data_IF_705276911849
#
_entry.id   IF_705276911849
#
_cell.length_a   1.000
_cell.length_b   1.000
_cell.length_c   1.000
_cell.angle_alpha   90.00
_cell.angle_beta   90.00
_cell.angle_gamma   90.00
#
_symmetry.space_group_name_H-M   'P 1'
#
loop_
_entity.id
_entity.type
_entity.pdbx_description
1 polymer ?
#
# COMPACT_ATOMS: atom_id res chain seq x y z
N UNK A 1 -15.40 -27.00 11.47
CA UNK A 1 -13.68 -25.52 10.99
C UNK A 1 -13.98 -24.77 10.79
N UNK A 2 -13.93 -23.47 11.26
CA UNK A 2 -14.53 -22.25 10.71
C UNK A 2 -13.99 -21.39 9.51
N UNK A 3 -15.01 -21.40 8.69
CA UNK A 3 -14.89 -20.96 7.00
C UNK A 3 -14.29 -19.45 6.76
N UNK A 4 -13.27 -19.42 6.32
CA UNK A 4 -12.44 -17.81 6.19
C UNK A 4 -12.33 -17.52 4.87
N UNK A 5 -12.88 -16.68 4.72
CA UNK A 5 -12.37 -15.61 3.20
C UNK A 5 -11.79 -14.57 3.38
N UNK A 6 -10.55 -14.80 2.91
CA UNK A 6 -9.81 -13.22 2.34
C UNK A 6 -9.76 -12.71 1.21
N UNK A 7 -10.41 -11.85 0.87
CA UNK A 7 -9.92 -11.01 -0.62
C UNK A 7 -8.99 -10.20 -0.46
N UNK A 8 -8.16 -10.24 -1.85
CA UNK A 8 -7.16 -9.26 -1.95
C UNK A 8 -8.18 -8.63 -2.86
N UNK A 9 -7.86 -7.29 -2.90
CA UNK A 9 -8.03 -6.11 -3.80
C UNK A 9 -7.38 -5.93 -5.16
N UNK A 10 -7.55 -6.05 -6.03
CA UNK A 10 -6.40 -5.74 -7.54
C UNK A 10 -7.61 -4.69 -8.38
N UNK A 11 -6.71 -3.25 -8.62
CA UNK A 11 -6.96 -2.39 -9.48
C UNK A 11 -5.96 -2.43 -10.71
N UNK A 12 -4.63 -2.95 -10.84
CA UNK A 12 -3.90 -3.15 -11.59
C UNK A 12 -3.49 -4.19 -11.77
N UNK A 13 -2.56 -4.80 -12.90
CA UNK A 13 -1.99 -6.32 -12.66
C UNK A 13 -0.86 -6.60 -11.94
N UNK A 14 -1.07 -7.11 -10.58
CA UNK A 14 0.25 -7.42 -10.32
C UNK A 14 0.41 -9.07 -9.68
N UNK A 15 0.92 -9.47 -9.07
CA UNK A 15 1.17 -10.93 -8.72
C UNK A 15 -0.05 -10.96 -7.99
N UNK A 16 -0.69 -12.18 -8.58
CA UNK A 16 -1.77 -12.82 -8.07
C UNK A 16 -1.63 -13.94 -6.81
N UNK A 17 -2.32 -13.40 -5.50
CA UNK A 17 -2.02 -14.18 -4.70
C UNK A 17 -3.24 -15.06 -4.36
N UNK A 18 -3.00 -16.34 -4.56
CA UNK A 18 -4.79 -17.48 -4.11
C UNK A 18 -4.09 -18.63 -3.34
N UNK A 19 -5.44 -18.91 -2.37
CA UNK A 19 -4.73 -19.95 -1.23
C UNK A 19 -6.20 -20.62 -1.45
N UNK A 20 -6.35 -21.53 -0.23
CA UNK A 20 -8.12 -21.80 -0.38
C UNK A 20 -8.41 -20.79 0.27
N UNK A 21 -7.62 -19.87 1.35
CA UNK A 21 -8.53 -18.59 1.84
C UNK A 21 -8.23 -17.47 1.17
N UNK A 22 -7.60 -17.56 0.81
CA UNK A 22 -7.21 -16.08 0.11
C UNK A 22 -7.46 -16.10 -1.45
N UNK A 23 -8.58 -15.10 -1.55
CA UNK A 23 -9.64 -14.95 -2.85
C UNK A 23 -9.19 -13.45 -4.06
N UNK A 24 -8.55 -13.78 -4.85
CA UNK A 24 -8.02 -12.37 -5.45
C UNK A 24 -9.69 -11.76 -6.31
N UNK A 25 -10.10 -10.72 -6.18
CA UNK A 25 -10.74 -9.52 -6.51
C UNK A 25 -10.59 -8.46 -7.30
N UNK A 26 -10.78 -8.22 -8.99
CA UNK A 26 -10.52 -7.42 -9.81
C UNK A 26 -11.72 -6.06 -9.17
N UNK A 27 -11.04 -5.50 -8.41
CA UNK A 27 -11.74 -4.10 -8.37
C UNK A 27 -11.96 -2.83 -9.43
N UNK A 28 -13.53 -1.99 -9.84
CA UNK A 28 -13.65 -1.41 -10.95
C UNK A 28 -13.46 -2.06 -12.35
N UNK A 29 -14.06 -3.17 -12.06
CA UNK A 29 -13.59 -4.12 -13.34
C UNK A 29 -14.93 -3.65 -14.22
N UNK A 30 -16.03 -3.25 -14.20
CA UNK A 30 -16.70 -2.35 -14.86
C UNK A 30 -15.90 -1.18 -15.75
N UNK A 31 -15.29 -0.83 -15.50
CA UNK A 31 -14.85 0.18 -16.00
C UNK A 31 -12.66 0.18 -16.79
N UNK A 32 -12.66 -1.11 -16.39
CA UNK A 32 -10.96 -1.67 -16.39
C UNK A 32 -10.80 -2.07 -17.66
N UNK A 33 -9.63 -1.46 -18.59
CA UNK A 33 -9.24 -2.00 -20.07
C UNK A 33 -8.84 -3.02 -20.17
N UNK A 34 -8.17 -3.67 -18.54
CA UNK A 34 -7.89 -5.15 -18.99
C UNK A 34 -9.09 -5.89 -18.06
N UNK A 35 -9.35 -7.17 -18.36
CA UNK A 35 -9.93 -8.44 -17.52
C UNK A 35 -9.06 -9.31 -17.04
N UNK A 36 -8.51 -9.28 -15.45
CA UNK A 36 -7.95 -10.55 -15.03
C UNK A 36 -8.93 -11.90 -14.97
N UNK A 37 -8.87 -12.91 -15.69
CA UNK A 37 -9.47 -13.91 -15.85
C UNK A 37 -9.26 -14.62 -14.51
N UNK A 38 -8.48 -15.10 -14.26
CA UNK A 38 -8.20 -15.78 -13.16
C UNK A 38 -8.62 -15.26 -11.80
N UNK A 39 -9.34 -14.14 -11.60
CA UNK A 39 -9.66 -13.10 -10.44
C UNK A 39 -11.44 -13.38 -10.72
N UNK A 40 -12.12 -12.93 -9.43
CA UNK A 40 -13.43 -12.56 -9.66
C UNK A 40 -13.17 -11.28 -9.50
N UNK A 41 -14.71 -10.73 -10.40
CA UNK A 41 -14.96 -9.56 -11.05
C UNK A 41 -15.86 -9.03 -9.70
N UNK A 42 -15.95 -7.64 -9.71
CA UNK A 42 -17.14 -6.76 -8.71
C UNK A 42 -18.06 -5.86 -9.28
N UNK A 43 -17.89 -6.27 -10.40
CA UNK A 43 -19.14 -6.21 -11.53
C UNK A 43 -19.94 -6.95 -11.91
N UNK A 44 -20.52 -7.95 -11.07
CA UNK A 44 -21.26 -9.05 -11.32
C UNK A 44 -22.56 -8.76 -10.06
N UNK A 45 -23.60 -9.05 -10.28
CA UNK A 45 -24.67 -9.34 -8.86
C UNK A 45 -25.11 -7.54 -8.68
N UNK A 46 -25.30 -7.19 -7.48
CA UNK A 46 -25.65 -5.99 -7.29
C UNK A 46 -24.55 -5.64 -7.16
N UNK A 47 -23.66 -4.17 -7.34
CA UNK A 47 -22.15 -3.69 -7.65
C UNK A 47 -22.45 -2.19 -7.09
N UNK A 48 -21.29 -1.93 -7.15
CA UNK A 48 -20.95 -0.57 -7.31
C UNK A 48 -19.25 -0.63 -8.47
N UNK A 49 -19.08 -1.11 -9.02
CA UNK A 49 -17.94 -1.43 -9.72
C UNK A 49 -17.78 -0.11 -10.65
N UNK A 50 -18.36 0.87 -11.47
CA UNK A 50 -18.55 1.96 -11.85
C UNK A 50 -17.99 2.59 -11.07
N UNK A 51 -18.20 2.78 -9.75
CA UNK A 51 -18.24 4.09 -8.72
C UNK A 51 -16.06 3.80 -7.84
N UNK A 52 -15.97 2.74 -8.90
CA UNK A 52 -14.44 2.60 -8.40
C UNK A 52 -13.52 3.82 -8.24
N UNK A 53 -13.55 4.60 -9.23
CA UNK A 53 -12.80 5.99 -9.18
C UNK A 53 -13.17 6.94 -7.81
N UNK A 54 -14.06 6.55 -7.34
CA UNK A 54 -14.35 6.99 -5.75
C UNK A 54 -14.29 6.07 -4.71
N UNK A 55 -15.13 5.06 -4.87
CA UNK A 55 -14.50 4.02 -3.81
C UNK A 55 -13.47 3.18 -3.50
N UNK A 56 -11.90 3.09 -4.24
CA UNK A 56 -11.71 2.27 -4.46
C UNK A 56 -11.69 0.86 -4.09
N UNK A 57 -10.92 0.02 -3.30
CA UNK A 57 -10.92 -0.92 -3.03
C UNK A 57 -12.82 -1.19 -2.51
N UNK A 58 -13.23 -0.58 -1.99
CA UNK A 58 -14.47 -0.63 -1.33
C UNK A 58 -15.33 -1.49 -2.18
N UNK A 59 -15.05 -1.16 -3.88
CA UNK A 59 -16.07 -1.75 -4.54
C UNK A 59 -16.06 -3.09 -4.59
N UNK A 60 -15.19 -3.45 -4.07
CA UNK A 60 -14.95 -5.40 -4.08
C UNK A 60 -15.57 -5.80 -3.40
N UNK A 61 -15.36 -4.67 -1.84
CA UNK A 61 -15.97 -5.45 -0.60
C UNK A 61 -17.47 -4.90 -0.39
N UNK A 62 -18.22 -3.94 -1.35
CA UNK A 62 -19.59 -3.81 -1.18
C UNK A 62 -20.24 -4.73 -2.69
N UNK A 63 -18.98 -5.18 -3.17
CA UNK A 63 -19.94 -6.37 -4.13
C UNK A 63 -19.69 -7.65 -3.28
N UNK A 64 -18.91 -7.89 -2.18
CA UNK A 64 -18.72 -9.32 -1.40
C UNK A 64 -19.78 -9.49 -0.32
N UNK A 65 -20.22 -8.11 0.10
CA UNK A 65 -21.35 -7.61 1.12
C UNK A 65 -22.35 -8.07 0.08
N UNK A 66 -22.81 -7.67 -1.31
CA UNK A 66 -24.43 -7.95 -1.60
C UNK A 66 -24.80 -9.55 -1.87
N UNK A 67 -23.34 -10.01 -2.60
CA UNK A 67 -23.16 -10.91 -3.52
C UNK A 67 -22.50 -12.54 -2.17
N UNK A 68 -22.65 -12.34 -0.81
CA UNK A 68 -22.60 -12.93 0.08
C UNK A 68 -22.67 -14.42 -0.02
N UNK A 69 -23.94 -14.88 -0.98
CA UNK A 69 -23.97 -16.27 -1.03
C UNK A 69 -23.26 -16.99 -2.11
N UNK A 70 -22.99 -16.15 -3.10
CA UNK A 70 -22.17 -16.69 -4.15
C UNK A 70 -20.42 -17.07 -3.32
N UNK A 71 -20.06 -15.81 -2.28
CA UNK A 71 -19.05 -16.25 -1.92
C UNK A 71 -19.14 -17.68 -0.29
N UNK A 72 -19.95 -18.09 -1.05
CA UNK A 72 -20.63 -19.76 0.30
C UNK A 72 -20.49 -19.55 1.51
N UNK A 73 -21.21 -18.08 2.00
CA UNK A 73 -21.30 -17.95 3.46
C UNK A 73 -19.80 -18.48 4.81
N UNK A 74 -18.78 -17.61 4.19
CA UNK A 74 -17.91 -17.57 5.38
C UNK A 74 -18.44 -17.48 6.81
N UNK A 75 -17.87 -18.08 7.99
CA UNK A 75 -17.75 -17.34 8.97
C UNK A 75 -16.96 -16.02 9.55
N UNK A 76 -15.63 -16.33 8.63
CA UNK A 76 -14.61 -15.07 8.63
C UNK A 76 -14.73 -14.24 7.36
N UNK A 77 -14.61 -12.91 7.26
CA UNK A 77 -14.06 -12.29 6.08
C UNK A 77 -13.27 -11.67 6.20
N UNK A 78 -12.12 -11.35 5.74
CA UNK A 78 -11.28 -10.44 5.77
C UNK A 78 -10.72 -9.41 4.10
N UNK A 79 -10.39 -8.49 4.10
CA UNK A 79 -9.65 -7.52 3.07
C UNK A 79 -8.44 -7.32 3.34
N UNK A 80 -7.82 -7.40 2.23
CA UNK A 80 -6.54 -7.08 2.18
C UNK A 80 -5.89 -6.47 0.91
N UNK A 81 -4.74 -5.68 0.45
CA UNK A 81 -4.59 -4.76 -0.75
C UNK A 81 -3.64 -5.57 -1.96
N UNK A 82 -3.33 -5.73 -3.04
CA UNK A 82 -2.93 -6.54 -3.80
C UNK A 82 -0.93 -6.51 -3.41
N UNK A 83 -0.84 -4.67 -2.44
CA UNK A 83 0.93 -4.83 -2.01
C UNK A 83 0.53 -5.15 -0.93
N UNK A 84 -0.45 -5.32 0.47
CA UNK A 84 0.38 -4.85 1.70
C UNK A 84 -0.91 -6.41 2.20
N UNK A 85 -0.35 -6.95 3.10
CA UNK A 85 -0.61 -8.00 3.86
C UNK A 85 -0.51 -7.92 5.32
N UNK A 86 -1.41 -8.55 5.88
CA UNK A 86 -1.41 -8.61 7.51
C UNK A 86 -0.02 -10.00 7.42
N UNK A 87 0.79 -9.85 8.89
CA UNK A 87 1.84 -10.28 9.13
C UNK A 87 1.22 -11.36 10.32
N UNK A 88 1.18 -12.28 9.70
CA UNK A 88 0.29 -13.79 10.48
C UNK A 88 1.65 -14.44 11.27
N UNK A 89 2.36 -15.04 10.50
CA UNK A 89 3.66 -15.30 11.08
C UNK A 89 4.24 -14.64 12.06
N UNK A 90 4.23 -15.40 12.94
CA UNK A 90 5.42 -14.43 14.98
C UNK A 90 6.89 -14.49 14.41
N UNK A 91 7.06 -15.28 13.25
CA UNK A 91 8.37 -15.65 12.89
C UNK A 91 9.04 -14.63 11.69
N UNK A 92 8.09 -13.85 11.48
CA UNK A 92 8.29 -12.76 9.84
C UNK A 92 9.50 -11.94 10.34
N UNK A 93 10.54 -11.89 9.95
CA UNK A 93 11.86 -10.83 10.14
C UNK A 93 11.62 -9.40 10.12
N UNK A 94 11.20 -9.28 11.17
CA UNK A 94 10.94 -7.42 11.11
C UNK A 94 12.21 -6.63 11.19
N UNK A 95 13.54 -7.42 11.51
CA UNK A 95 14.67 -6.52 12.28
C UNK A 95 15.49 -5.59 11.68
N UNK A 96 15.36 -6.25 10.51
CA UNK A 96 15.51 -5.16 8.86
C UNK A 96 15.31 -4.73 7.94
N UNK A 97 13.76 -4.75 8.46
CA UNK A 97 12.83 -4.35 7.68
C UNK A 97 12.29 -2.37 7.91
N UNK A 98 12.13 -1.61 7.14
CA UNK A 98 11.96 -0.23 7.28
C UNK A 98 10.64 -0.15 7.37
N UNK A 99 9.96 0.83 7.91
CA UNK A 99 8.32 1.20 7.99
C UNK A 99 7.72 2.07 7.00
N UNK A 100 6.79 2.09 6.04
CA UNK A 100 6.54 2.90 5.30
C UNK A 100 6.42 4.31 5.27
N UNK A 101 6.40 4.75 6.71
CA UNK A 101 6.57 5.72 7.11
C UNK A 101 6.86 6.02 8.29
N UNK A 102 7.60 7.26 8.88
CA UNK A 102 7.76 7.28 10.08
C UNK A 102 6.73 6.54 11.27
N UNK A 103 6.88 5.60 12.10
CA UNK A 103 5.82 5.25 13.32
C UNK A 103 4.92 4.59 12.53
N UNK A 104 4.87 4.60 11.37
CA UNK A 104 3.86 3.02 11.03
C UNK A 104 3.88 1.36 11.14
N UNK A 105 3.37 0.56 11.88
CA UNK A 105 3.31 -0.66 11.76
C UNK A 105 2.80 -1.22 10.27
N UNK A 106 3.60 -0.55 9.30
CA UNK A 106 3.16 -1.41 7.92
C UNK A 106 4.85 -1.32 7.35
N UNK A 107 6.17 -2.56 7.06
CA UNK A 107 6.69 -3.11 6.94
C UNK A 107 7.47 -3.15 5.07
N UNK A 108 8.24 -2.38 5.06
CA UNK A 108 8.69 -2.52 3.49
C UNK A 108 9.47 -3.93 3.17
N UNK A 109 9.06 -4.64 2.32
CA UNK A 109 9.97 -5.40 2.03
C UNK A 109 9.77 -5.41 -0.18
N UNK A 110 11.31 -5.89 -0.48
CA UNK A 110 11.30 -5.34 -1.90
C UNK A 110 10.74 -6.21 -2.98
N UNK A 111 9.96 -7.24 -2.72
CA UNK A 111 9.47 -8.39 -3.05
C UNK A 111 8.70 -8.91 -2.43
N UNK A 112 7.56 -9.99 -2.91
CA UNK A 112 7.21 -10.90 -2.79
C UNK A 112 7.64 -12.10 -2.41
N UNK A 113 8.63 -12.99 -1.81
CA UNK A 113 9.35 -13.87 -1.29
C UNK A 113 8.22 -15.42 -0.40
N UNK A 114 9.65 -15.73 -0.15
CA UNK A 114 9.31 -17.12 0.39
C UNK A 114 8.74 -16.67 1.72
N UNK A 115 9.28 -16.02 2.34
CA UNK A 115 8.93 -15.13 3.80
C UNK A 115 7.52 -14.76 3.73
N UNK A 116 7.56 -13.80 2.56
CA UNK A 116 5.92 -13.68 2.31
C UNK A 116 4.54 -14.67 2.15
N UNK A 117 5.50 -15.90 1.11
CA UNK A 117 4.45 -16.99 1.04
C UNK A 117 4.03 -17.88 1.92
N UNK A 118 5.16 -18.29 3.47
CA UNK A 118 5.15 -18.75 4.34
C UNK A 118 4.09 -17.94 5.37
N UNK A 119 4.53 -16.27 5.26
CA UNK A 119 2.93 -15.99 5.67
C UNK A 119 2.17 -15.68 5.61
N UNK A 120 1.45 -15.60 4.32
CA UNK A 120 0.12 -16.15 4.26
C UNK A 120 -0.25 -17.62 3.98
N UNK A 121 0.42 -18.37 4.37
CA UNK A 121 -0.25 -19.96 4.29
C UNK A 121 -0.93 -19.89 5.08
N UNK A 122 -2.12 -21.10 4.61
CA UNK A 122 -3.45 -21.16 5.47
C UNK A 122 -3.61 -21.17 6.90
N UNK A 123 -2.54 -22.00 7.15
CA UNK A 123 -2.10 -22.49 9.00
C UNK A 123 -1.77 -21.40 9.80
N UNK A 124 -1.21 -20.13 9.00
CA UNK A 124 -0.96 -18.94 9.87
C UNK A 124 -1.74 -18.08 9.87
N UNK A 125 -2.36 -17.75 8.71
CA UNK A 125 -3.86 -17.35 9.05
C UNK A 125 -5.16 -18.10 9.80
N UNK A 126 -5.18 -19.21 9.83
CA UNK A 126 -6.08 -20.19 11.00
C UNK A 126 -5.71 -19.79 12.21
N UNK A 127 -4.41 -19.75 12.28
CA UNK A 127 -3.42 -19.40 13.64
C UNK A 127 -3.92 -18.56 13.93
N UNK A 128 -4.38 -17.21 13.53
CA UNK A 128 -4.66 -15.76 13.54
C UNK A 128 -5.48 -15.63 14.42
N UNK A 129 -6.70 -16.20 14.05
CA UNK A 129 -7.90 -16.35 14.38
C UNK A 129 -8.55 -17.34 15.83
N UNK A 130 -7.62 -18.03 15.99
CA UNK A 130 -7.28 -18.46 17.34
C UNK A 130 -7.60 -18.17 18.65
N UNK A 131 -8.33 -18.50 19.41
CA UNK A 131 -8.99 -17.90 20.05
C UNK A 131 -10.10 -17.33 20.43
N UNK A 132 -11.27 -17.51 19.45
CA UNK A 132 -12.12 -16.75 19.42
C UNK A 132 -11.99 -15.11 18.73
N UNK A 133 -11.39 -14.76 18.27
CA UNK A 133 -11.20 -13.15 17.98
C UNK A 133 -12.00 -12.67 17.55
N UNK A 134 -13.04 -11.87 17.86
CA UNK A 134 -13.72 -11.10 16.94
C UNK A 134 -13.30 -10.55 15.13
N UNK A 135 -12.48 -9.40 15.66
CA UNK A 135 -11.85 -9.23 14.64
C UNK A 135 -10.13 -8.60 14.32
N UNK A 136 -9.77 -8.76 13.59
CA UNK A 136 -8.53 -8.50 13.22
C UNK A 136 -8.26 -6.76 12.37
N UNK A 137 -7.34 -6.46 12.79
CA UNK A 137 -7.13 -4.52 12.18
C UNK A 137 -5.71 -4.65 11.96
N UNK A 138 -5.33 -3.46 11.05
CA UNK A 138 -4.07 -3.61 11.40
C UNK A 138 -3.55 -2.40 12.87
N UNK A 139 -1.97 -2.46 13.13
CA UNK A 139 -2.25 -1.82 14.64
C UNK A 139 -2.79 -0.36 14.34
N UNK A 140 -2.96 0.33 15.04
CA UNK A 140 -3.41 1.56 15.02
C UNK A 140 -2.24 2.43 14.79
N UNK A 141 -2.34 3.99 14.01
CA UNK A 141 -0.64 4.46 13.84
C UNK A 141 -1.53 6.09 14.33
N UNK A 142 -0.45 6.56 15.46
CA UNK A 142 -0.74 8.00 15.36
C UNK A 142 0.10 9.19 14.37
N UNK A 143 -1.05 9.68 13.72
CA UNK A 143 -0.31 10.77 12.68
C UNK A 143 0.32 11.72 13.12
N UNK A 144 0.79 12.00 14.82
CA UNK A 144 1.71 12.64 15.28
C UNK A 144 3.31 12.26 14.83
N UNK A 145 2.97 10.98 14.31
CA UNK A 145 4.53 10.79 13.90
C UNK A 145 4.90 10.84 12.31
N UNK A 146 3.56 11.86 12.07
CA UNK A 146 3.79 12.35 10.30
C UNK A 146 4.20 13.56 10.74
N UNK A 147 3.52 14.17 11.03
CA UNK A 147 3.93 16.11 12.14
C UNK A 147 3.47 15.75 13.51
N UNK A 148 4.67 16.01 14.18
CA UNK A 148 4.34 16.29 16.14
C UNK A 148 2.71 17.44 15.94
N UNK A 149 2.36 18.39 15.06
CA UNK A 149 1.38 19.68 15.51
C UNK A 149 0.09 18.85 14.80
N UNK A 150 0.36 17.28 14.23
CA UNK A 150 -1.13 17.69 13.82
C UNK A 150 -1.58 16.51 14.92
N UNK A 151 -2.59 17.46 15.54
CA UNK A 151 -3.28 16.81 16.85
C UNK A 151 -4.40 16.37 16.86
N UNK A 152 -5.27 16.55 15.43
CA UNK A 152 -6.69 16.60 15.02
C UNK A 152 -6.58 15.96 13.17
N UNK A 153 -7.35 14.91 13.62
CA UNK A 153 -8.07 13.96 12.39
C UNK A 153 -8.55 14.48 11.45
N UNK A 154 -9.39 15.69 11.73
CA UNK A 154 -10.36 16.56 10.70
C UNK A 154 -8.85 17.45 10.24
N UNK A 155 -7.98 18.12 10.72
CA UNK A 155 -7.12 18.65 10.39
C UNK A 155 -5.91 18.42 9.66
N UNK A 156 -5.38 17.02 9.83
CA UNK A 156 -5.02 15.74 9.11
C UNK A 156 -5.45 15.75 7.81
N UNK A 157 -6.80 15.43 7.51
CA UNK A 157 -7.26 14.88 6.75
C UNK A 157 -7.47 16.25 5.57
N UNK A 158 -7.52 17.14 5.95
CA UNK A 158 -7.22 18.78 4.94
C UNK A 158 -5.98 18.84 4.93
N UNK A 159 -4.76 18.77 5.49
CA UNK A 159 -3.46 18.97 5.66
C UNK A 159 -2.65 18.11 4.27
N UNK A 160 -3.05 16.66 4.65
CA UNK A 160 -2.16 15.54 4.18
C UNK A 160 -2.48 14.64 3.21
N UNK A 161 -3.75 14.51 2.53
CA UNK A 161 -4.45 14.16 1.99
C UNK A 161 -4.60 14.38 0.89
N UNK A 162 -4.05 14.21 -0.14
CA UNK A 162 -4.08 15.14 -1.72
C UNK A 162 -5.26 15.13 -2.29
N UNK A 163 -5.81 16.37 -2.38
CA UNK A 163 -7.82 16.49 -3.03
C UNK A 163 -8.40 16.49 -2.16
N UNK A 164 -7.93 16.19 -0.19
CA UNK A 164 -9.03 16.60 0.24
C UNK A 164 -9.75 18.51 0.54
N UNK A 165 -11.13 18.36 0.67
CA UNK A 165 -11.69 19.30 0.99
C UNK A 165 -12.34 19.65 1.90
N UNK A 166 -12.54 20.84 2.32
CA UNK A 166 -13.13 21.22 3.63
C UNK A 166 -14.94 20.66 3.90
N UNK A 167 -15.29 21.07 2.73
CA UNK A 167 -16.58 20.70 2.26
C UNK A 167 -16.94 19.25 2.60
N UNK A 168 -15.67 18.26 2.07
CA UNK A 168 -16.52 16.77 1.90
C UNK A 168 -16.41 16.56 3.34
N UNK A 169 -15.26 16.72 4.37
CA UNK A 169 -15.64 16.23 6.05
C UNK A 169 -16.60 17.10 6.50
N UNK A 170 -16.95 18.51 6.37
CA UNK A 170 -18.21 19.00 6.77
C UNK A 170 -19.80 17.94 6.07
N UNK A 171 -19.60 16.93 5.28
CA UNK A 171 -20.56 16.75 4.84
C UNK A 171 -20.62 15.19 5.44
N UNK A 172 -19.56 14.88 5.63
CA UNK A 172 -19.06 13.43 6.28
C UNK A 172 -19.57 13.37 7.33
N UNK A 173 -18.84 14.13 8.27
CA UNK A 173 -19.03 14.50 9.60
C UNK A 173 -20.37 14.60 10.20
N UNK A 174 -21.29 15.72 9.16
CA UNK A 174 -22.76 15.72 9.13
C UNK A 174 -23.59 14.47 8.94
N UNK A 175 -23.17 13.64 8.07
CA UNK A 175 -24.20 12.47 7.63
C UNK A 175 -23.93 11.78 8.62
N UNK A 176 -22.64 11.43 9.47
CA UNK A 176 -22.62 10.76 10.61
C UNK A 176 -23.45 11.04 12.04
N UNK A 177 -23.74 11.96 12.00
CA UNK A 177 -24.41 12.63 13.02
C UNK A 177 -25.72 12.52 13.05
N UNK A 178 -26.50 12.13 11.76
CA UNK A 178 -27.64 12.30 10.82
C UNK A 178 -28.15 11.02 11.15
N UNK A 179 -27.33 10.12 10.30
CA UNK A 179 -27.49 8.40 10.04
C UNK A 179 -27.25 7.71 11.55
N UNK A 180 -26.46 7.87 12.33
CA UNK A 180 -25.89 7.36 13.55
C UNK A 180 -25.68 8.00 14.42
N UNK A 181 -26.34 8.96 15.30
CA UNK A 181 -26.18 9.67 16.51
C UNK A 181 -25.73 8.94 17.18
N UNK A 182 -26.02 7.45 17.58
CA UNK A 182 -24.83 6.74 18.84
C UNK A 182 -23.23 6.71 18.34
N UNK A 183 -23.02 7.14 17.26
CA UNK A 183 -21.60 7.21 17.04
C UNK A 183 -20.68 9.10 17.22
N UNK A 184 -21.79 9.97 17.88
CA UNK A 184 -21.39 11.21 18.29
C UNK A 184 -20.15 11.07 19.43
N UNK A 185 -19.87 10.58 20.12
CA UNK A 185 -18.85 10.63 21.18
C UNK A 185 -17.17 9.90 20.15
N UNK A 186 -17.97 8.52 19.19
CA UNK A 186 -16.89 8.10 18.89
C UNK A 186 -16.32 8.93 17.65
N UNK A 187 -17.55 9.58 16.89
CA UNK A 187 -17.03 10.96 15.77
C UNK A 187 -16.28 12.20 16.25
N UNK A 188 -16.28 12.72 17.54
CA UNK A 188 -15.78 13.56 18.15
C UNK A 188 -14.30 12.97 18.64
N UNK A 189 -14.32 11.84 19.27
CA UNK A 189 -13.07 11.29 19.67
C UNK A 189 -11.69 11.03 18.36
N UNK A 190 -12.78 10.53 17.35
CA UNK A 190 -11.97 10.47 15.89
C UNK A 190 -11.57 11.82 15.75
N UNK A 191 -12.51 12.51 15.22
CA UNK A 191 -12.04 13.79 14.76
C UNK A 191 -10.81 14.69 15.67
N UNK A 192 -10.91 15.04 16.87
CA UNK A 192 -10.27 15.64 17.55
C UNK A 192 -9.36 14.87 18.68
N UNK A 193 -9.04 13.74 17.73
CA UNK A 193 -8.22 12.99 18.26
C UNK A 193 -6.71 12.53 16.51
N UNK A 194 -5.64 11.59 17.30
CA UNK A 194 -5.02 11.33 16.28
C UNK A 194 -4.47 9.93 15.64
N UNK A 195 -5.85 8.96 16.05
CA UNK A 195 -4.87 7.71 15.95
C UNK A 195 -6.05 7.30 14.89
N UNK A 196 -5.35 6.66 14.21
CA UNK A 196 -5.75 5.86 12.59
C UNK A 196 -5.42 4.38 12.11
N UNK A 197 -6.41 3.61 12.11
CA UNK A 197 -6.27 2.55 11.45
C UNK A 197 -6.36 2.50 9.84
N UNK A 198 -5.08 2.72 9.26
CA UNK A 198 -4.37 2.70 7.26
C UNK A 198 -4.94 1.13 7.11
N UNK A 199 -5.27 1.62 5.74
CA UNK A 199 -5.01 0.49 4.72
C UNK A 199 -6.38 0.11 4.33
N UNK A 200 -7.40 0.34 5.32
CA UNK A 200 -8.93 -0.31 5.25
C UNK A 200 -8.87 -1.75 4.89
N UNK A 201 -8.06 -2.22 6.09
CA UNK A 201 -7.66 -3.91 6.16
C UNK A 201 -8.04 -4.33 7.14
N UNK A 202 -8.69 -5.55 7.24
CA UNK A 202 -9.47 -6.12 8.29
C UNK A 202 -9.76 -7.99 8.07
N UNK A 203 -9.74 -8.39 8.99
CA UNK A 203 -10.69 -10.03 8.91
C UNK A 203 -11.68 -9.87 10.42
N UNK A 204 -13.22 -9.99 10.13
CA UNK A 204 -14.13 -10.39 10.98
C UNK A 204 -15.00 -11.10 10.64
N UNK A 205 -15.58 -11.26 11.93
CA UNK A 205 -16.62 -12.30 12.08
C UNK A 205 -18.15 -11.94 11.08
N UNK A 206 -18.56 -12.68 10.69
CA UNK A 206 -20.16 -12.03 9.36
C UNK A 206 -20.62 -11.47 10.34
N UNK A 207 -20.74 -11.43 11.47
CA UNK A 207 -21.66 -10.61 11.73
C UNK A 207 -21.57 -9.00 11.40
N UNK A 208 -20.12 -9.07 12.24
CA UNK A 208 -19.62 -7.50 12.41
C UNK A 208 -19.12 -7.16 11.05
N UNK A 209 -18.99 -8.10 9.79
CA UNK A 209 -18.70 -7.55 8.34
C UNK A 209 -19.65 -7.34 7.81
N UNK A 210 -21.64 -7.42 8.21
CA UNK A 210 -22.45 -7.17 7.73
C UNK A 210 -22.66 -5.62 8.35
N UNK A 211 -22.58 -5.53 9.72
CA UNK A 211 -22.76 -4.34 10.32
C UNK A 211 -21.31 -3.09 9.91
N UNK A 212 -20.71 -3.32 9.63
CA UNK A 212 -19.91 -2.78 9.36
C UNK A 212 -19.86 -2.07 8.01
N UNK A 213 -20.19 -3.12 6.98
CA UNK A 213 -20.54 -2.75 5.86
C UNK A 213 -22.00 -1.73 5.55
N UNK A 214 -23.05 -1.71 6.33
CA UNK A 214 -24.05 -1.42 6.69
C UNK A 214 -23.80 -0.15 6.60
N UNK A 215 -23.20 0.32 8.03
CA UNK A 215 -22.47 1.75 8.17
C UNK A 215 -21.79 2.73 7.84
N UNK A 216 -20.94 1.70 6.64
CA UNK A 216 -19.82 2.33 5.85
C UNK A 216 -20.51 2.94 4.70
N UNK A 217 -21.14 1.66 3.89
CA UNK A 217 -22.16 2.09 3.01
C UNK A 217 -22.71 3.15 2.81
N UNK A 218 -24.01 3.24 3.66
CA UNK A 218 -24.94 4.30 3.93
C UNK A 218 -24.48 5.54 4.39
N UNK A 219 -23.17 5.57 4.60
CA UNK A 219 -22.65 7.18 5.51
C UNK A 219 -22.42 6.98 4.05
N UNK A 220 -21.40 6.46 3.44
CA UNK A 220 -20.60 6.67 1.68
C UNK A 220 -21.15 7.29 0.99
N UNK A 221 -22.50 6.42 0.67
CA UNK A 221 -23.64 6.98 -0.37
C UNK A 221 -24.32 8.49 0.22
N UNK A 222 -24.82 8.23 1.05
CA UNK A 222 -25.04 9.69 1.19
C UNK A 222 -24.21 10.91 1.41
N UNK A 223 -23.22 10.76 1.42
CA UNK A 223 -22.03 11.55 1.29
C UNK A 223 -21.66 12.22 -0.45
N UNK A 224 -21.89 10.76 -0.91
CA UNK A 224 -21.27 10.89 -2.35
C UNK A 224 -22.62 11.41 -3.24
N UNK A 225 -23.56 11.70 -2.53
CA UNK A 225 -24.92 11.96 -3.55
C UNK A 225 -24.98 13.58 -3.35
N UNK A 226 -24.11 14.20 -2.24
CA UNK A 226 -24.43 15.58 -1.99
C UNK A 226 -22.89 15.86 -2.65
N UNK A 227 -22.03 15.46 -3.26
CA UNK A 227 -20.68 15.47 -3.56
C UNK A 227 -20.40 15.94 -5.08
N UNK A 228 -20.69 17.83 -5.52
CA UNK A 228 -20.70 17.45 -7.03
C UNK A 228 -18.98 17.48 -7.20
N UNK A 229 -18.82 16.25 -7.93
CA UNK A 229 -17.43 16.11 -8.32
C UNK A 229 -16.79 16.14 -10.00
N UNK A 230 -17.41 16.82 -10.62
CA UNK A 230 -17.54 17.36 -12.13
C UNK A 230 -16.05 17.55 -12.59
N UNK A 231 -15.13 18.33 -11.33
CA UNK A 231 -14.36 18.87 -12.06
C UNK A 231 -12.92 18.74 -10.81
N UNK A 232 -13.56 16.93 -10.53
CA UNK A 232 -12.38 16.44 -9.29
C UNK A 232 -11.23 16.32 -10.45
N UNK A 233 -10.14 16.19 -9.94
CA UNK A 233 -8.81 15.74 -10.65
C UNK A 233 -8.34 14.09 -9.84
N UNK A 234 -8.27 12.91 -10.73
CA UNK A 234 -8.38 12.19 -10.50
C UNK A 234 -8.05 11.82 -8.87
N UNK A 235 -7.05 12.25 -8.34
CA UNK A 235 -7.08 12.23 -7.01
C UNK A 235 -7.71 12.74 -5.90
N UNK A 236 -8.20 13.54 -6.36
CA UNK A 236 -9.59 13.76 -5.74
C UNK A 236 -10.64 13.42 -5.70
N UNK A 237 -10.82 13.13 -6.48
CA UNK A 237 -12.19 11.35 -6.45
C UNK A 237 -12.09 10.45 -6.13
N UNK A 238 -11.07 9.99 -5.10
CA UNK A 238 -10.95 9.08 -4.04
C UNK A 238 -11.66 9.29 -2.64
N UNK A 239 -11.92 10.05 -2.53
CA UNK A 239 -12.51 10.53 -1.49
C UNK A 239 -13.26 9.44 -0.61
N UNK A 240 -14.12 8.82 -1.03
CA UNK A 240 -14.59 7.80 -0.24
C UNK A 240 -14.04 6.31 0.10
N UNK A 241 -12.52 6.47 -0.51
CA UNK A 241 -11.98 5.34 -0.08
C UNK A 241 -10.95 5.70 0.91
N UNK A 242 -10.93 7.65 0.88
CA UNK A 242 -10.00 8.15 2.43
C UNK A 242 -10.96 7.96 3.69
N UNK A 243 -12.76 8.18 3.08
CA UNK A 243 -13.67 8.57 3.86
C UNK A 243 -14.03 7.14 4.85
N UNK A 244 -13.65 5.88 4.00
CA UNK A 244 -13.55 4.14 4.38
C UNK A 244 -12.82 3.92 5.42
N UNK A 245 -11.52 4.58 5.05
CA UNK A 245 -10.48 3.98 5.99
C UNK A 245 -10.63 4.80 7.73
N UNK A 246 -11.56 5.92 7.30
CA UNK A 246 -11.62 6.90 8.83
C UNK A 246 -12.90 5.71 9.40
N UNK A 247 -14.22 5.64 8.78
CA UNK A 247 -15.08 5.01 9.11
C UNK A 247 -14.70 3.32 9.73
N UNK A 248 -13.60 2.59 9.16
CA UNK A 248 -13.10 1.48 9.72
C UNK A 248 -12.83 1.82 10.99
N UNK A 249 -11.81 2.94 11.14
CA UNK A 249 -11.52 3.04 12.76
C UNK A 249 -12.16 3.44 13.43
N UNK A 250 -13.56 4.08 12.82
CA UNK A 250 -14.77 4.47 14.20
C UNK A 250 -15.01 3.18 14.57
N UNK A 251 -15.60 2.65 13.37
CA UNK A 251 -15.94 1.38 13.83
C UNK A 251 -15.39 0.26 14.72
N UNK A 252 -13.95 0.02 14.42
CA UNK A 252 -13.12 -0.61 15.54
C UNK A 252 -13.33 0.24 16.96
N UNK A 253 -13.42 1.29 17.00
CA UNK A 253 -13.41 2.26 18.34
C UNK A 253 -14.78 2.11 18.80
N UNK A 254 -15.84 1.91 18.07
CA UNK A 254 -17.13 0.79 18.52
C UNK A 254 -17.52 -0.65 19.06
N UNK A 255 -16.19 -0.75 18.21
CA UNK A 255 -16.05 -2.37 18.89
C UNK A 255 -14.89 -2.81 20.23
N UNK A 256 -14.38 -1.93 20.15
CA UNK A 256 -13.30 -1.16 21.75
C UNK A 256 -14.15 -1.01 22.75
N UNK A 257 -15.46 -0.39 22.62
CA UNK A 257 -15.96 0.20 23.85
C UNK A 257 -16.91 -1.27 24.04
N UNK A 258 -17.50 -1.69 22.89
CA UNK A 258 -18.61 -2.88 23.48
C UNK A 258 -17.58 -4.03 24.18
N UNK A 259 -16.26 -3.97 24.13
CA UNK A 259 -15.65 -5.33 24.97
C UNK A 259 -15.40 -6.33 23.41
N UNK A 260 -15.37 -6.45 22.34
CA UNK A 260 -15.17 -7.36 21.34
C UNK A 260 -14.07 -7.87 21.63
N UNK A 261 -13.39 -8.94 21.42
CA UNK A 261 -11.98 -9.58 21.06
C UNK A 261 -11.46 -9.47 20.08
N UNK A 262 -10.81 -8.02 19.86
CA UNK A 262 -9.89 -7.26 18.95
C UNK A 262 -8.13 -7.67 18.82
N UNK A 263 -7.73 -7.89 17.65
CA UNK A 263 -6.03 -8.43 17.41
C UNK A 263 -6.00 -7.55 16.00
N UNK A 264 -4.29 -7.12 16.77
CA UNK A 264 -3.85 -5.72 16.13
C UNK A 264 -2.34 -6.21 15.01
N UNK A 265 -2.60 -6.68 14.10
CA UNK A 265 -1.59 -7.33 13.44
C UNK A 265 -0.72 -6.05 12.86
N UNK A 266 1.10 -5.56 12.32
CA UNK A 266 1.86 -5.76 11.90
C UNK A 266 1.23 -6.19 10.22
N UNK A 267 1.90 -4.99 9.37
CA UNK A 267 1.29 -5.66 7.74
C UNK A 267 2.83 -5.03 6.86
N UNK A 268 3.17 -5.98 5.63
CA UNK A 268 3.99 -5.92 5.25
C UNK A 268 3.23 -4.96 4.02
N UNK A 269 4.55 -4.35 3.40
CA UNK A 269 4.59 -3.43 1.94
C UNK A 269 5.49 -3.79 1.06
N UNK A 270 4.72 -4.59 -0.43
CA UNK A 270 5.55 -5.29 -1.21
C UNK A 270 5.73 -3.98 -2.24
N UNK A 271 7.30 -3.46 -2.77
CA UNK A 271 7.22 -1.92 -3.03
C UNK A 271 7.83 -2.30 -4.72
N UNK A 272 7.90 -3.70 -5.07
CA UNK A 272 7.81 -3.52 -6.75
C UNK A 272 7.26 -5.55 -6.95
N UNK A 273 6.49 -5.17 -8.49
CA UNK A 273 6.35 -6.55 -8.75
C UNK A 273 6.82 -7.61 -9.33
N UNK A 274 8.04 -7.15 -9.68
CA UNK A 274 9.08 -7.92 -10.55
C UNK A 274 10.42 -7.97 -10.09
N UNK A 275 10.74 -8.81 -9.43
CA UNK A 275 12.33 -8.65 -8.83
C UNK A 275 13.90 -8.86 -9.56
N UNK A 276 12.93 -9.34 -11.22
CA UNK A 276 13.93 -8.91 -12.13
C UNK A 276 13.91 -7.71 -12.89
N UNK A 277 12.99 -7.41 -13.30
CA UNK A 277 12.79 -5.78 -13.37
C UNK A 277 13.82 -4.76 -12.21
N UNK A 278 13.78 -5.46 -11.19
CA UNK A 278 14.63 -4.55 -10.15
C UNK A 278 15.99 -4.89 -10.25
N UNK A 279 16.30 -5.98 -10.17
CA UNK A 279 17.53 -6.59 -10.86
C UNK A 279 18.04 -5.83 -12.03
N UNK A 280 17.40 -5.45 -13.12
CA UNK A 280 17.74 -4.96 -14.14
C UNK A 280 18.20 -3.57 -13.65
N UNK A 281 17.03 -2.77 -12.90
CA UNK A 281 17.18 -1.47 -12.39
C UNK A 281 18.65 -1.66 -11.90
N UNK A 282 18.92 -2.51 -10.82
CA UNK A 282 20.11 -2.29 -9.93
C UNK A 282 21.34 -2.49 -10.39
N UNK A 283 21.52 -3.56 -11.29
CA UNK A 283 22.59 -3.48 -12.33
C UNK A 283 22.91 -2.27 -13.15
N UNK A 284 21.84 -1.63 -13.47
CA UNK A 284 21.33 -0.63 -14.20
C UNK A 284 21.88 0.52 -13.65
N UNK A 285 21.76 0.98 -12.01
CA UNK A 285 22.40 1.86 -11.61
C UNK A 285 23.64 1.46 -10.90
N UNK A 286 23.87 0.40 -10.58
CA UNK A 286 25.72 -0.34 -10.81
C UNK A 286 26.56 0.34 -11.95
N UNK A 287 25.77 -0.43 -13.35
CA UNK A 287 26.19 0.26 -14.25
C UNK A 287 26.71 1.71 -14.64
N UNK A 288 25.59 2.28 -14.35
CA UNK A 288 25.94 3.65 -14.55
C UNK A 288 27.04 4.45 -13.51
N UNK A 289 27.34 3.71 -12.40
CA UNK A 289 28.10 4.06 -11.24
C UNK A 289 29.38 3.82 -12.07
N UNK A 290 30.02 2.46 -12.55
CA UNK A 290 30.93 2.17 -12.99
C UNK A 290 31.15 2.44 -14.44
N UNK A 291 30.10 2.73 -15.15
CA UNK A 291 29.71 3.44 -16.36
C UNK A 291 29.09 4.27 -17.21
N UNK A 292 29.24 5.89 -16.81
CA UNK A 292 28.29 6.33 -17.02
C UNK A 292 28.39 8.34 -18.27
N UNK A 293 27.57 8.57 -18.82
CA UNK A 293 27.86 9.75 -19.35
C UNK A 293 27.14 11.01 -19.01
N UNK A 294 27.21 11.98 -18.35
CA UNK A 294 25.92 12.70 -17.45
C UNK A 294 26.89 14.11 -18.73
N UNK A 295 25.77 14.79 -19.22
CA UNK A 295 26.10 16.23 -20.23
C UNK A 295 25.31 17.52 -19.13
N UNK A 296 25.98 18.18 -19.10
CA UNK A 296 25.22 19.42 -18.61
C UNK A 296 25.55 20.56 -19.54
N UNK A 297 24.84 21.57 -19.36
CA UNK A 297 24.97 22.64 -20.97
C UNK A 297 26.58 23.26 -20.73
N UNK A 298 27.26 23.11 -19.47
CA UNK A 298 28.83 23.73 -19.39
C UNK A 298 29.48 22.42 -19.64
N UNK A 299 29.40 21.38 -19.34
CA UNK A 299 30.28 19.87 -19.06
C UNK A 299 29.65 18.63 -19.45
N UNK A 300 30.76 17.87 -20.07
CA UNK A 300 30.33 16.63 -19.96
C UNK A 300 31.23 15.31 -18.65
N UNK A 301 30.35 15.14 -17.83
CA UNK A 301 30.99 14.25 -16.90
C UNK A 301 31.20 12.95 -17.59
N UNK A 302 32.27 12.28 -17.64
CA UNK A 302 32.19 10.77 -18.14
C UNK A 302 33.01 9.83 -17.07
N UNK A 303 31.84 8.98 -16.78
CA UNK A 303 32.47 7.36 -15.37
C UNK A 303 32.83 7.00 -16.14
N UNK A 304 34.16 5.75 -15.69
CA UNK A 304 34.93 4.96 -16.60
C UNK A 304 35.50 4.18 -15.35
N UNK A 305 35.02 2.82 -14.95
CA UNK A 305 35.92 1.77 -13.57
C UNK A 305 35.02 3.08 -12.44
N UNK A 306 34.29 3.65 -12.46
CA UNK A 306 34.09 4.51 -11.19
C UNK A 306 34.85 5.92 -10.76
N UNK A 307 35.81 6.20 -11.94
CA UNK A 307 36.74 7.48 -11.90
C UNK A 307 35.62 8.35 -12.72
N UNK A 308 35.60 9.58 -11.99
CA UNK A 308 34.50 10.46 -12.97
C UNK A 308 35.39 11.85 -13.58
N UNK A 309 35.49 11.96 -14.73
CA UNK A 309 36.58 12.48 -15.50
C UNK A 309 34.91 14.27 -15.94
N UNK A 310 35.43 15.32 -15.73
CA UNK A 310 34.91 16.29 -16.03
C UNK A 310 35.57 17.24 -16.99
N UNK A 311 34.73 17.21 -18.37
CA UNK A 311 35.43 18.07 -19.57
C UNK A 311 34.62 19.46 -19.56
N UNK A 312 35.20 20.25 -20.10
CA UNK A 312 34.61 21.44 -20.55
C UNK A 312 33.91 21.29 -21.90
N UNK A 313 32.66 21.55 -22.06
CA UNK A 313 32.38 20.83 -23.53
C UNK A 313 32.90 21.96 -24.63
N UNK A 314 33.38 22.82 -25.09
CA UNK A 314 34.40 23.14 -26.55
C UNK A 314 34.89 22.40 -27.17
N UNK A 315 35.87 21.44 -26.08
CA UNK A 315 37.13 20.60 -26.51
C UNK A 315 37.60 19.40 -26.04
N UNK A 316 36.16 18.72 -26.30
CA UNK A 316 36.02 16.98 -25.76
C UNK A 316 37.20 16.40 -26.58
N UNK A 317 37.31 16.24 -27.88
CA UNK A 317 38.24 15.53 -28.56
C UNK A 317 39.66 15.59 -28.62
N UNK A 318 39.99 16.85 -28.18
CA UNK A 318 41.70 17.11 -27.88
C UNK A 318 41.85 17.02 -26.74
N UNK A 319 41.31 16.67 -25.31
CA UNK A 319 41.69 16.70 -24.24
C UNK A 319 41.96 15.17 -23.58
N UNK A 320 40.88 14.34 -24.60
CA UNK A 320 40.84 12.36 -24.17
C UNK A 320 42.48 12.09 -25.30
N UNK A 321 42.91 12.57 -26.00
CA UNK A 321 43.82 12.43 -27.22
C UNK A 321 45.30 12.65 -25.97
N UNK A 322 45.64 14.16 -25.76
CA UNK A 322 46.78 14.37 -24.72
C UNK A 322 46.66 13.35 -23.76
N UNK A 323 45.04 12.82 -22.56
CA UNK A 323 45.49 12.21 -21.44
C UNK A 323 45.62 10.87 -21.62
N UNK A 324 46.13 10.41 -22.86
CA UNK A 324 45.88 9.09 -23.37
C UNK A 324 47.64 9.13 -23.92
N UNK A 325 47.91 10.37 -24.34
CA UNK A 325 49.66 10.56 -25.17
C UNK A 325 50.42 10.51 -23.53
N UNK A 326 50.16 10.99 -22.46
CA UNK A 326 50.65 11.33 -21.27
C UNK A 326 50.88 10.02 -20.36
N UNK A 327 50.34 8.76 -20.99
CA UNK A 327 50.04 7.50 -19.83
C UNK A 327 49.45 7.52 -18.54
N UNK A 328 49.06 8.76 -18.25
CA UNK A 328 48.15 8.84 -16.75
C UNK A 328 47.24 8.21 -17.08
N UNK A 329 46.30 8.08 -18.34
CA UNK A 329 44.87 7.66 -18.18
C UNK A 329 45.09 6.59 -18.18
N UNK A 330 46.25 5.69 -18.57
CA UNK A 330 45.87 4.61 -19.21
C UNK A 330 46.37 3.81 -17.42
N UNK A 331 47.22 4.31 -16.80
CA UNK A 331 47.91 3.77 -15.80
C UNK A 331 47.02 3.86 -14.49
N UNK A 332 46.31 5.14 -14.21
CA UNK A 332 44.54 4.93 -13.43
C UNK A 332 43.66 3.89 -14.04
N UNK A 333 43.47 3.52 -15.21
CA UNK A 333 42.60 2.62 -15.65
C UNK A 333 42.85 1.23 -15.12
N UNK A 334 44.56 0.99 -15.11
CA UNK A 334 45.20 -0.36 -15.27
C UNK A 334 45.36 -0.63 -13.76
N UNK A 335 45.53 0.05 -12.57
CA UNK A 335 44.99 0.22 -11.42
C UNK A 335 44.13 0.03 -10.60
N UNK A 336 42.86 0.46 -11.46
CA UNK A 336 41.47 0.41 -11.27
C UNK A 336 41.17 -0.72 -11.12
N UNK A 337 41.78 -1.58 -12.38
CA UNK A 337 41.43 -2.84 -13.47
C UNK A 337 41.51 -3.89 -12.56
N UNK A 338 43.08 -3.87 -11.87
CA UNK A 338 44.15 -4.52 -10.96
C UNK A 338 43.22 -4.86 -9.42
N UNK A 339 42.82 -3.49 -9.11
CA UNK A 339 41.97 -3.35 -7.66
C UNK A 339 40.56 -4.25 -7.69
N UNK A 340 39.90 -4.39 -8.87
CA UNK A 340 38.74 -4.29 -9.21
C UNK A 340 39.07 -6.06 -8.90
N UNK A 341 39.97 -6.74 -10.03
CA UNK A 341 40.20 -7.72 -10.25
C UNK A 341 40.86 -8.39 -9.12
N UNK A 342 41.28 -8.39 -8.01
CA UNK A 342 41.69 -8.25 -6.66
C UNK A 342 40.32 -8.96 -5.52
N UNK A 343 39.31 -7.29 -5.71
CA UNK A 343 38.23 -7.84 -4.77
C UNK A 343 36.94 -9.03 -5.62
N UNK A 344 37.58 -9.17 -7.17
CA UNK A 344 36.92 -10.61 -7.87
C UNK A 344 37.09 -11.40 -7.35
N UNK A 345 39.01 -11.74 -7.07
CA UNK A 345 39.26 -12.82 -6.35
C UNK A 345 39.00 -13.55 -5.11
N UNK A 346 39.23 -12.21 -4.09
CA UNK A 346 38.55 -12.45 -2.64
C UNK A 346 37.08 -12.49 -2.14
N UNK A 347 36.40 -12.45 -3.35
CA UNK A 347 34.81 -12.79 -3.58
C UNK A 347 34.66 -14.29 -3.63
N UNK A 348 35.36 -14.85 -4.80
CA UNK A 348 35.59 -16.39 -4.84
C UNK A 348 35.61 -17.56 -4.15
N UNK A 349 36.49 -16.92 -3.33
CA UNK A 349 36.79 -17.63 -1.89
C UNK A 349 35.95 -17.49 -0.54
#
# INVERSE_FOLDING_TARGET
MEKIKIFITYKDKHRIIKTNIINPIQTGRAIADEVFQDMIGDDTGDNISEKNPRYNELSGQYWVWKNFDEIGNPDYIGFMHYRRHFIFDKSFNLKNKKPWFLGINVFKTDYFDRECERNLADKNILQSIEGDIDCIAIKPYDIQYFDSNDLYMKEHYIATIAGSKRIIWNIFYNTILKLYPEYSEILDKFSYGSIINVCNMFIMKKELFFNYCEFCFNILEEVDRQIIHKDFSTQELRYCGYLGEYLLTMYIMKLQQENHKLKFLDAVLIMNDNPQKEKRRRLRKLFHKIFGIEKTITHKKIKIFGITFKFNAPNTKILLHKLIEQDRLLNALYTKVSELQEELILKKH
#
